data_IF_297946961637
#
_entry.id   IF_297946961637
#
_cell.length_a   1.000
_cell.length_b   1.000
_cell.length_c   1.000
_cell.angle_alpha   90.00
_cell.angle_beta   90.00
_cell.angle_gamma   90.00
#
_symmetry.space_group_name_H-M   'P 1'
#
loop_
_entity.id
_entity.type
_entity.pdbx_description
1 polymer ?
#
# COMPACT_ATOMS: atom_id res chain seq x y z
N UNK A 1 8.25 -7.88 12.84
CA UNK A 1 8.43 -8.67 11.93
C UNK A 1 8.92 -7.93 10.33
N UNK A 2 8.25 -6.80 9.61
CA UNK A 2 8.79 -5.85 8.90
C UNK A 2 10.07 -5.05 9.73
N UNK A 3 10.43 -4.82 10.17
CA UNK A 3 11.52 -4.06 10.87
C UNK A 3 12.74 -5.11 10.55
N UNK A 4 12.83 -6.26 10.04
CA UNK A 4 14.00 -7.20 9.65
C UNK A 4 14.92 -7.06 9.02
N UNK A 5 16.51 -6.66 9.43
CA UNK A 5 16.99 -6.15 8.20
C UNK A 5 16.77 -7.51 6.49
N UNK A 6 16.92 -8.17 6.86
CA UNK A 6 16.32 -9.27 6.15
C UNK A 6 15.04 -8.57 4.65
N UNK A 7 14.47 -8.45 5.42
CA UNK A 7 12.88 -8.27 4.77
C UNK A 7 13.11 -6.71 4.02
N UNK A 8 13.56 -6.03 5.07
CA UNK A 8 14.08 -4.56 3.94
C UNK A 8 15.21 -4.92 3.27
N UNK A 9 16.17 -5.87 3.07
CA UNK A 9 17.02 -5.79 1.50
C UNK A 9 16.12 -6.53 0.89
N UNK A 10 15.11 -7.17 0.95
CA UNK A 10 14.64 -7.71 0.25
C UNK A 10 14.13 -6.91 -1.24
N UNK A 11 13.15 -6.18 -0.09
CA UNK A 11 12.21 -5.07 -1.09
C UNK A 11 13.38 -4.05 -1.21
N UNK A 12 14.39 -3.49 -1.02
CA UNK A 12 15.38 -2.63 -1.44
C UNK A 12 15.72 -3.41 -2.73
N UNK A 13 16.22 -4.59 -2.71
CA UNK A 13 16.75 -5.23 -4.22
C UNK A 13 15.35 -5.38 -5.10
N UNK A 14 14.17 -5.48 -4.51
CA UNK A 14 13.36 -6.31 -5.50
C UNK A 14 12.37 -4.72 -6.15
N UNK A 15 12.14 -3.86 -5.33
CA UNK A 15 11.46 -3.19 -5.61
C UNK A 15 11.56 -2.46 -6.79
N UNK A 16 12.72 -2.42 -7.17
CA UNK A 16 12.63 -1.10 -8.37
C UNK A 16 13.04 -2.10 -9.85
N UNK A 17 13.22 -3.43 -9.96
CA UNK A 17 12.36 -3.66 -10.88
C UNK A 17 11.21 -4.46 -10.74
N UNK A 18 10.11 -4.64 -9.63
CA UNK A 18 8.71 -4.81 -9.81
C UNK A 18 8.08 -3.23 -10.13
N UNK A 19 8.78 -2.19 -10.03
CA UNK A 19 7.76 -1.34 -11.00
C UNK A 19 8.54 -0.98 -12.01
N UNK A 20 9.07 -1.67 -12.49
CA UNK A 20 10.17 -1.43 -13.80
C UNK A 20 8.85 -1.81 -14.62
N UNK A 21 8.51 -3.61 -14.11
CA UNK A 21 7.91 -4.47 -14.81
C UNK A 21 6.10 -4.07 -14.62
N UNK A 22 6.08 -2.85 -13.65
CA UNK A 22 4.41 -2.38 -13.87
C UNK A 22 3.61 -3.39 -12.73
N UNK A 23 4.39 -4.12 -11.97
CA UNK A 23 3.80 -5.13 -11.41
C UNK A 23 4.20 -3.88 -9.88
N UNK A 24 4.69 -3.55 -9.26
CA UNK A 24 4.74 -2.64 -8.11
C UNK A 24 4.13 -1.37 -8.35
N UNK A 25 3.17 -0.57 -7.52
CA UNK A 25 3.01 0.75 -7.37
C UNK A 25 2.91 0.94 -6.05
N UNK A 26 3.48 2.50 -5.76
CA UNK A 26 3.93 3.12 -4.65
C UNK A 26 2.82 4.55 -4.83
N UNK A 27 2.27 4.03 -4.06
CA UNK A 27 1.51 5.39 -3.28
C UNK A 27 1.96 5.94 -1.64
N UNK A 28 1.50 7.57 -2.43
CA UNK A 28 2.50 8.70 -0.98
C UNK A 28 1.03 9.35 -0.94
N UNK A 29 0.73 9.78 0.13
CA UNK A 29 -0.43 10.35 0.62
C UNK A 29 0.26 11.70 1.02
N UNK A 30 -0.04 13.04 0.98
CA UNK A 30 0.89 13.52 1.39
C UNK A 30 -0.30 15.22 1.63
N UNK A 31 0.00 15.40 2.99
CA UNK A 31 -0.77 17.02 3.58
C UNK A 31 0.54 17.97 3.15
N UNK A 32 0.30 19.03 2.29
CA UNK A 32 1.19 19.70 2.04
C UNK A 32 2.74 19.13 1.38
N UNK A 33 3.44 19.21 2.01
CA UNK A 33 4.84 19.02 1.18
C UNK A 33 5.23 17.58 2.23
N UNK A 34 4.40 17.37 3.64
CA UNK A 34 4.85 16.37 4.38
C UNK A 34 3.85 14.29 3.73
N UNK A 35 4.90 13.88 3.90
CA UNK A 35 4.46 12.30 3.46
C UNK A 35 3.47 11.61 4.69
N UNK A 36 2.39 11.76 4.89
CA UNK A 36 1.32 11.28 5.92
C UNK A 36 0.97 9.87 5.87
N UNK A 37 0.66 9.09 4.91
CA UNK A 37 0.58 7.81 4.24
C UNK A 37 1.16 7.43 3.12
N UNK A 38 2.00 5.99 3.33
CA UNK A 38 1.95 5.25 1.83
C UNK A 38 1.44 4.20 2.41
N UNK A 39 1.11 3.82 0.52
CA UNK A 39 0.91 2.18 0.09
C UNK A 39 1.67 1.61 -0.85
N UNK A 40 1.61 0.20 -0.57
CA UNK A 40 2.98 -0.85 -1.48
C UNK A 40 1.36 -1.16 -1.90
N UNK A 41 1.30 -1.30 -3.24
CA UNK A 41 0.64 -2.57 -3.93
C UNK A 41 1.38 -3.05 -5.01
N UNK A 42 0.34 -4.77 -5.29
CA UNK A 42 1.13 -5.03 -6.26
C UNK A 42 -0.17 -5.47 -7.35
N UNK A 43 -0.07 -5.21 -8.86
CA UNK A 43 -1.33 -5.23 -9.79
C UNK A 43 -0.60 -6.31 -10.65
N UNK A 44 -1.49 -7.16 -10.95
CA UNK A 44 -1.28 -8.53 -11.45
C UNK A 44 -2.75 -8.83 -12.01
N UNK A 45 -3.30 -8.87 -13.35
CA UNK A 45 -3.70 -9.15 -14.22
C UNK A 45 -5.46 -8.51 -13.58
N UNK A 46 -6.59 -8.81 -13.50
CA UNK A 46 -7.92 -8.23 -12.78
C UNK A 46 -7.47 -7.72 -11.53
N UNK A 47 -6.45 -8.35 -10.56
CA UNK A 47 -6.13 -8.26 -8.97
C UNK A 47 -5.25 -6.96 -8.71
N UNK A 48 -5.95 -5.92 -7.59
CA UNK A 48 -4.87 -5.55 -6.94
C UNK A 48 -4.58 -5.88 -5.24
N UNK A 49 -3.24 -5.69 -4.94
CA UNK A 49 -3.33 -6.59 -3.97
C UNK A 49 -2.41 -5.36 -3.26
N UNK A 50 -2.51 -5.28 -1.46
CA UNK A 50 -2.66 -4.51 -1.04
C UNK A 50 -1.59 -4.66 0.05
N UNK A 51 -0.27 -4.70 -0.12
CA UNK A 51 1.06 -5.52 0.54
C UNK A 51 0.90 -5.27 1.53
N UNK A 52 1.78 -3.68 1.45
CA UNK A 52 1.79 -2.91 2.75
C UNK A 52 1.40 -1.66 3.11
N UNK A 53 0.75 -1.29 4.45
CA UNK A 53 0.40 -0.02 4.28
C UNK A 53 0.57 0.81 5.38
N UNK A 54 1.16 2.13 5.64
CA UNK A 54 1.71 2.77 6.84
C UNK A 54 1.03 4.50 6.66
N UNK A 55 0.94 5.33 8.15
CA UNK A 55 0.50 5.95 7.94
C UNK A 55 1.02 6.95 9.06
N UNK A 56 1.10 7.96 9.47
CA UNK A 56 2.19 8.52 10.36
C UNK A 56 0.80 9.01 11.43
N UNK A 57 0.90 8.20 12.73
CA UNK A 57 -0.32 8.27 14.23
C UNK A 57 -0.25 10.10 14.20
N UNK A 58 0.63 10.84 14.44
CA UNK A 58 0.35 12.04 14.71
C UNK A 58 -1.02 12.51 13.46
N UNK A 59 -1.34 11.97 12.53
CA UNK A 59 -2.79 12.39 11.50
C UNK A 59 -3.57 11.29 11.57
N UNK A 60 -3.89 10.84 12.22
CA UNK A 60 -4.52 9.50 12.33
C UNK A 60 -6.62 9.62 12.85
N UNK A 61 -6.43 11.26 13.22
CA UNK A 61 -7.74 12.04 12.77
C UNK A 61 -8.32 12.45 11.59
N UNK A 62 -7.45 12.47 10.80
CA UNK A 62 -7.80 12.10 9.08
C UNK A 62 -8.28 10.74 8.56
N UNK A 63 -8.12 9.95 9.22
CA UNK A 63 -7.64 8.74 8.71
C UNK A 63 -6.87 8.64 7.23
N UNK A 64 -5.85 8.81 7.46
CA UNK A 64 -5.24 8.93 6.13
C UNK A 64 -4.50 7.48 5.35
N UNK A 65 -4.95 6.34 5.72
CA UNK A 65 -4.86 4.73 6.18
C UNK A 65 -5.78 5.08 4.86
N UNK A 66 -7.06 5.15 4.93
CA UNK A 66 -8.75 4.76 4.34
C UNK A 66 -8.50 5.73 3.16
N UNK A 67 -7.68 7.41 3.75
CA UNK A 67 -8.15 8.01 2.31
C UNK A 67 -7.00 7.99 0.90
N UNK A 68 -5.64 7.28 1.59
CA UNK A 68 -4.75 6.37 0.20
C UNK A 68 -5.43 5.28 0.10
N UNK A 69 -6.12 4.39 0.91
CA UNK A 69 -6.75 3.30 0.14
C UNK A 69 -8.10 3.49 -0.51
N UNK A 70 -8.86 4.09 -0.48
CA UNK A 70 -9.72 5.10 -0.93
C UNK A 70 -9.35 5.54 -2.83
N UNK A 71 -8.24 6.30 -2.42
CA UNK A 71 -7.67 6.93 -3.89
C UNK A 71 -7.34 5.26 -4.93
N UNK A 72 -6.94 4.57 -4.20
CA UNK A 72 -6.17 3.85 -5.06
C UNK A 72 -7.39 2.66 -5.56
N UNK A 73 -8.73 2.45 -4.75
CA UNK A 73 -10.07 1.50 -5.58
C UNK A 73 -10.14 2.34 -6.34
N UNK A 74 -10.40 3.74 -6.26
CA UNK A 74 -10.59 4.73 -7.24
C UNK A 74 -9.86 4.45 -8.50
N UNK A 75 -8.65 4.99 -8.77
CA UNK A 75 -7.70 3.89 -10.04
C UNK A 75 -7.81 2.80 -10.37
N UNK A 76 -8.28 1.87 -9.56
CA UNK A 76 -7.99 0.26 -9.62
C UNK A 76 -9.75 -0.13 -10.58
N UNK A 77 -10.59 0.92 -10.18
CA UNK A 77 -12.03 0.85 -10.65
C UNK A 77 -11.94 1.67 -12.34
N UNK A 78 -11.13 2.87 -12.30
CA UNK A 78 -11.06 3.55 -13.72
C UNK A 78 -10.47 1.91 -14.25
N UNK A 79 -8.86 1.63 -14.07
CA UNK A 79 -8.37 0.35 -14.98
C UNK A 79 -9.16 -1.06 -14.37
N UNK A 80 -10.42 -0.90 -14.44
CA UNK A 80 -11.38 -2.00 -15.08
C UNK A 80 -10.91 -3.11 -13.55
N UNK A 81 -10.05 -3.26 -12.54
CA UNK A 81 -9.87 -4.10 -11.58
C UNK A 81 -10.73 -4.70 -10.97
N UNK A 82 -11.41 -5.97 -11.01
CA UNK A 82 -12.26 -6.90 -10.43
C UNK A 82 -11.77 -7.00 -8.52
N UNK A 83 -10.76 -7.09 -8.62
CA UNK A 83 -10.43 -7.89 -7.07
C UNK A 83 -9.30 -6.81 -6.45
N UNK A 84 -9.90 -6.42 -5.31
CA UNK A 84 -9.06 -5.86 -4.18
C UNK A 84 -8.46 -7.01 -3.20
N UNK A 85 -7.69 -6.74 -3.57
CA UNK A 85 -7.26 -8.57 -2.08
C UNK A 85 -5.93 -7.59 -0.70
N UNK A 86 -6.85 -7.49 0.13
CA UNK A 86 -6.49 -7.00 1.21
C UNK A 86 -5.43 -8.19 2.02
N UNK A 87 -5.10 -9.38 1.32
CA UNK A 87 -4.53 -10.26 1.97
C UNK A 87 -4.53 -10.43 3.21
N UNK A 88 -3.56 -10.89 4.42
CA UNK A 88 -3.74 -11.07 6.18
C UNK A 88 -5.15 -10.49 6.76
N UNK A 89 -6.32 -11.61 6.86
CA UNK A 89 -7.32 -10.85 7.22
C UNK A 89 -7.11 -11.07 8.83
N UNK A 90 -6.25 -11.61 9.30
CA UNK A 90 -5.83 -11.95 11.02
C UNK A 90 -4.93 -11.40 11.53
N UNK A 91 -4.89 -9.81 10.93
CA UNK A 91 -3.77 -9.46 11.88
C UNK A 91 -4.63 -8.81 13.21
N UNK A 92 -3.66 -8.56 13.93
CA UNK A 92 -4.36 -8.21 15.31
C UNK A 92 -4.90 -6.96 15.63
N UNK A 93 -3.46 -6.12 14.43
CA UNK A 93 -4.56 -4.63 14.86
C UNK A 93 -5.95 -4.18 14.35
N UNK A 94 -6.25 -5.33 13.19
CA UNK A 94 -7.69 -5.33 13.18
C UNK A 94 -8.86 -5.04 13.89
N UNK A 95 -8.60 -5.47 14.95
CA UNK A 95 -9.59 -5.70 16.03
C UNK A 95 -9.07 -4.94 17.34
N UNK A 96 -8.10 -4.11 17.46
CA UNK A 96 -7.86 -3.17 18.46
C UNK A 96 -8.57 -1.75 17.92
#
# INVERSE_FOLDING_TARGET
>A
MLANGAVREFHWKSAPSLLEAGVLRLYGLRLDDELIAALYTLWESDTVYFYLQGFDTLYAEFSPGMQIVAAVIQEALRERKKIIDFLRGREAYKYL
#
